data_IF_841202288217
#
_entry.id   IF_841202288217
#
_cell.length_a   1.000
_cell.length_b   1.000
_cell.length_c   1.000
_cell.angle_alpha   90.00
_cell.angle_beta   90.00
_cell.angle_gamma   90.00
#
_symmetry.space_group_name_H-M   'P 1'
#
loop_
_entity.id
_entity.type
_entity.pdbx_description
1 polymer ?
#
# COMPACT_ATOMS: atom_id res chain seq x y z
N UNK A 1 1.11 -5.98 -0.65
CA UNK A 1 0.21 -7.13 -1.39
C UNK A 1 -0.43 -7.30 0.26
N UNK A 2 0.03 -7.25 1.22
CA UNK A 2 -0.02 -7.57 2.86
C UNK A 2 -1.07 -6.50 3.32
N UNK A 3 -0.48 -5.65 3.37
CA UNK A 3 -1.95 -4.15 3.81
C UNK A 3 -3.17 -4.73 3.17
N UNK A 4 -3.62 -4.57 1.91
CA UNK A 4 -5.01 -5.33 1.53
C UNK A 4 -5.63 -6.06 1.94
N UNK A 5 -4.73 -7.05 1.92
CA UNK A 5 -5.54 -8.76 2.92
C UNK A 5 -5.89 -8.44 4.09
N UNK A 6 -4.83 -7.61 5.30
CA UNK A 6 -5.40 -7.21 6.82
C UNK A 6 -6.82 -5.99 6.62
N UNK A 7 -6.50 -5.38 5.35
CA UNK A 7 -7.93 -4.55 5.19
C UNK A 7 -9.13 -5.55 5.24
N UNK A 8 -8.79 -6.51 4.29
CA UNK A 8 -9.94 -7.50 3.91
C UNK A 8 -10.46 -8.07 5.10
N UNK A 9 -9.44 -8.58 5.79
CA UNK A 9 -10.00 -9.19 7.00
C UNK A 9 -10.58 -8.35 8.45
N UNK A 10 -9.96 -7.17 8.25
CA UNK A 10 -10.51 -6.80 8.79
C UNK A 10 -11.89 -5.71 8.79
N UNK A 11 -12.40 -5.24 7.60
CA UNK A 11 -13.41 -4.91 6.91
C UNK A 11 -14.76 -6.15 7.51
N UNK A 12 -14.18 -7.88 7.04
CA UNK A 12 -14.96 -8.79 7.11
C UNK A 12 -15.42 -8.93 9.24
N UNK A 13 -14.64 -8.56 9.50
CA UNK A 13 -15.09 -8.15 11.20
C UNK A 13 -15.96 -6.93 11.67
N UNK A 14 -16.42 -6.16 10.47
CA UNK A 14 -17.02 -5.14 11.03
C UNK A 14 -16.45 -3.40 11.27
N UNK A 15 -15.15 -3.47 10.97
CA UNK A 15 -14.24 -2.41 11.47
C UNK A 15 -13.88 -1.11 9.89
N UNK A 16 -14.44 -0.18 10.10
CA UNK A 16 -13.95 0.49 9.31
C UNK A 16 -12.47 1.08 8.96
N UNK A 17 -12.15 0.43 7.77
CA UNK A 17 -10.47 0.52 7.67
C UNK A 17 -9.70 1.41 6.34
N UNK A 18 -9.23 2.31 7.11
CA UNK A 18 -8.04 3.18 5.88
C UNK A 18 -6.60 3.19 5.94
N UNK A 19 -6.80 2.77 4.84
CA UNK A 19 -5.25 2.79 4.36
C UNK A 19 -4.35 4.01 4.01
N UNK A 20 -3.31 3.97 4.63
CA UNK A 20 -2.12 5.46 3.92
C UNK A 20 -1.12 4.78 3.66
N UNK A 21 -1.30 5.98 2.56
CA UNK A 21 0.16 5.46 1.56
C UNK A 21 1.52 5.46 2.09
N UNK A 22 2.14 4.36 1.80
CA UNK A 22 3.45 4.47 2.41
C UNK A 22 4.27 5.51 2.35
N UNK A 23 4.21 6.12 1.53
CA UNK A 23 5.06 7.67 0.85
C UNK A 23 4.77 8.53 2.22
N UNK A 24 4.09 8.74 2.24
CA UNK A 24 3.16 9.54 3.43
C UNK A 24 3.52 9.67 4.82
N UNK A 25 3.89 8.27 5.34
CA UNK A 25 4.20 7.76 6.30
C UNK A 25 5.76 7.99 6.56
N UNK A 26 6.16 7.71 5.41
CA UNK A 26 7.76 7.65 5.32
C UNK A 26 8.23 9.09 5.77
N UNK A 27 7.53 10.16 5.51
CA UNK A 27 7.96 11.66 5.80
C UNK A 27 8.37 11.65 7.56
N UNK A 28 7.36 11.08 8.07
CA UNK A 28 6.94 11.19 9.66
C UNK A 28 7.89 9.89 10.48
N UNK A 29 8.57 8.16 9.68
CA UNK A 29 9.54 7.75 10.25
C UNK A 29 10.86 8.02 10.95
N UNK A 30 11.56 7.84 11.88
CA UNK A 30 12.00 7.94 12.49
C UNK A 30 13.25 7.40 12.06
N UNK A 31 14.80 7.65 11.88
CA UNK A 31 16.11 6.94 11.83
C UNK A 31 15.98 5.42 12.54
N UNK A 32 15.42 5.06 13.56
CA UNK A 32 15.17 3.97 14.40
C UNK A 32 14.40 3.13 14.18
N UNK A 33 14.18 2.15 13.20
CA UNK A 33 12.95 1.27 13.10
C UNK A 33 12.77 0.29 14.42
N UNK A 34 11.58 0.92 15.07
CA UNK A 34 11.05 0.52 16.31
C UNK A 34 9.37 0.08 15.86
N UNK A 35 8.85 -0.50 16.41
CA UNK A 35 7.40 -1.02 16.31
C UNK A 35 6.67 0.52 16.90
N UNK A 36 7.11 0.99 17.90
CA UNK A 36 6.71 2.26 18.48
C UNK A 36 6.80 3.10 18.04
N UNK A 37 7.95 3.36 17.27
CA UNK A 37 7.97 4.94 16.31
C UNK A 37 7.18 4.58 15.06
N UNK A 38 7.28 3.15 14.23
CA UNK A 38 6.36 3.41 13.37
C UNK A 38 4.62 3.38 13.27
N UNK A 39 4.46 3.30 14.60
CA UNK A 39 2.96 3.43 15.56
C UNK A 39 2.63 4.91 15.65
N UNK A 40 3.84 5.44 16.04
CA UNK A 40 3.71 6.74 16.07
C UNK A 40 3.73 7.76 14.95
N UNK A 41 4.57 7.71 14.12
CA UNK A 41 4.65 8.05 12.45
C UNK A 41 3.29 7.59 11.86
N UNK A 42 2.27 6.49 11.96
CA UNK A 42 1.19 6.08 11.47
C UNK A 42 0.01 6.99 12.28
N UNK A 43 0.22 7.39 13.36
CA UNK A 43 -0.68 7.92 13.79
C UNK A 43 -0.82 9.65 13.61
N UNK A 44 0.98 9.91 13.78
CA UNK A 44 0.82 10.94 13.48
C UNK A 44 0.53 11.50 11.61
N UNK A 45 0.53 10.59 10.66
CA UNK A 45 -0.32 10.71 9.58
C UNK A 45 -1.68 10.83 9.44
N UNK A 46 -1.75 10.08 10.28
CA UNK A 46 -3.69 9.77 10.06
C UNK A 46 -4.07 11.42 10.58
N UNK A 47 -3.40 12.04 11.12
CA UNK A 47 -3.70 12.85 12.30
C UNK A 47 -3.91 14.17 11.16
N UNK A 48 -2.60 14.08 10.24
CA UNK A 48 -2.74 15.52 9.52
C UNK A 48 -3.39 15.90 8.60
N UNK A 49 -4.33 17.02 8.35
CA UNK A 49 -4.91 17.71 7.29
C UNK A 49 -5.18 17.48 5.98
N UNK A 50 -5.62 16.82 5.09
CA UNK A 50 -5.68 16.71 3.87
C UNK A 50 -5.09 15.29 3.45
N UNK A 51 -4.81 14.51 4.72
CA UNK A 51 -4.33 13.23 4.08
C UNK A 51 -5.52 12.15 2.85
N UNK A 52 -4.75 11.83 2.27
CA UNK A 52 -5.88 11.02 1.40
C UNK A 52 -5.65 9.56 1.86
N UNK A 53 -6.89 9.40 2.44
CA UNK A 53 -6.62 7.29 2.61
C UNK A 53 -6.77 6.91 0.64
N UNK A 54 -6.12 5.87 0.82
CA UNK A 54 -6.29 4.51 -0.24
C UNK A 54 -7.13 3.67 0.26
N UNK A 55 -8.06 3.10 -0.42
CA UNK A 55 -9.25 1.96 -0.73
C UNK A 55 -8.57 0.38 -0.29
N UNK A 56 -9.14 0.21 0.64
CA UNK A 56 -8.59 -1.55 0.51
C UNK A 56 -9.64 -2.12 -1.10
N UNK A 57 -8.34 -2.88 -1.83
CA UNK A 57 -8.62 -3.42 -2.70
C UNK A 57 -9.37 -4.52 -2.70
N UNK A 58 -10.25 -5.08 -3.78
CA UNK A 58 -10.80 -6.59 -3.61
C UNK A 58 -9.29 -7.25 -3.77
N UNK A 59 -9.74 -8.82 -4.11
CA UNK A 59 -8.41 -9.92 -4.64
C UNK A 59 -8.80 -9.36 -6.30
N UNK A 60 -9.82 -9.61 -6.54
CA UNK A 60 -10.19 -9.33 -7.78
C UNK A 60 -9.55 -8.20 -8.85
N UNK A 61 -9.46 -6.90 -7.95
CA UNK A 61 -8.67 -5.76 -8.43
C UNK A 61 -7.16 -5.68 -8.19
N UNK A 62 -6.87 -6.74 -7.09
CA UNK A 62 -5.38 -7.21 -6.92
C UNK A 62 -4.56 -7.87 -8.02
N UNK A 63 -5.56 -8.84 -8.61
CA UNK A 63 -4.89 -10.10 -9.75
C UNK A 63 -4.76 -9.23 -11.27
N UNK A 64 -5.98 -8.18 -11.41
CA UNK A 64 -5.99 -7.17 -12.31
C UNK A 64 -4.40 -6.50 -12.31
N UNK A 65 -3.99 -6.01 -11.35
CA UNK A 65 -3.19 -5.32 -11.04
C UNK A 65 -1.80 -6.28 -11.54
N UNK A 66 -1.62 -7.21 -10.72
CA UNK A 66 -0.67 -8.26 -11.07
C UNK A 66 -0.36 -8.48 -12.11
N UNK A 67 -1.45 -9.05 -13.15
CA UNK A 67 -1.56 -9.13 -14.44
C UNK A 67 -1.29 -8.06 -15.94
N UNK A 68 -1.46 -6.98 -15.19
CA UNK A 68 -0.79 -5.35 -15.71
C UNK A 68 0.71 -5.23 -15.71
N UNK A 69 1.03 -5.54 -14.55
CA UNK A 69 2.59 -5.23 -13.73
C UNK A 69 3.39 -6.59 -14.72
N UNK A 70 2.76 -7.76 -14.54
CA UNK A 70 3.42 -9.32 -15.74
C UNK A 70 3.21 -8.48 -17.42
N UNK A 71 2.68 -8.15 -17.75
CA UNK A 71 2.45 -7.87 -19.20
C UNK A 71 3.57 -6.86 -19.53
N UNK A 72 3.63 -5.45 -19.27
CA UNK A 72 4.85 -4.49 -18.80
C UNK A 72 5.73 -5.03 -18.50
N UNK A 73 6.20 -6.10 -17.83
CA UNK A 73 7.30 -6.58 -17.60
C UNK A 73 8.13 -7.17 -18.88
N UNK A 74 7.04 -8.13 -19.36
CA UNK A 74 7.39 -8.86 -20.44
C UNK A 74 7.63 -7.74 -21.82
N UNK A 75 6.87 -6.93 -21.75
CA UNK A 75 7.31 -5.74 -23.44
C UNK A 75 8.11 -5.22 -22.94
N UNK A 76 8.87 -4.87 -21.72
CA UNK A 76 9.84 -4.26 -21.44
C UNK A 76 11.04 -5.27 -22.16
N UNK A 77 11.33 -6.28 -21.39
CA UNK A 77 12.08 -6.98 -21.51
C UNK A 77 12.48 -7.55 -23.42
N UNK A 78 10.68 -7.70 -24.18
CA UNK A 78 10.98 -7.81 -25.34
C UNK A 78 11.80 -6.80 -26.29
N UNK A 79 11.50 -5.51 -25.69
CA UNK A 79 11.94 -3.88 -26.25
C UNK A 79 13.68 -4.08 -25.77
N UNK A 80 13.95 -4.58 -24.62
CA UNK A 80 15.49 -4.79 -24.34
C UNK A 80 16.16 -5.42 -25.02
N UNK A 81 15.45 -6.88 -25.48
CA UNK A 81 16.39 -7.79 -26.37
C UNK A 81 16.24 -7.25 -28.20
N UNK A 82 15.11 -6.39 -28.46
CA UNK A 82 15.61 -5.96 -29.87
C UNK A 82 16.01 -4.60 -30.06
N UNK A 83 16.58 -3.74 -29.14
CA UNK A 83 17.45 -2.91 -29.34
C UNK A 83 18.83 -3.65 -29.09
#
# INVERSE_FOLDING_TARGET
STSHFWGRALISMGYDVKLIPTQHVKAFARHQKNDANDALAICETACRPGIHFVSVKTTEQQDIKALRSARQLIVEQRTALAN
#
